data_IF_413191574003
#
_entry.id   IF_413191574003
#
_cell.length_a   1.000
_cell.length_b   1.000
_cell.length_c   1.000
_cell.angle_alpha   90.00
_cell.angle_beta   90.00
_cell.angle_gamma   90.00
#
_symmetry.space_group_name_H-M   'P 1'
#
loop_
_entity.id
_entity.type
_entity.pdbx_description
1 polymer ?
#
# COMPACT_ATOMS: atom_id res chain seq x y z
N UNK A 1 -18.91 3.15 15.36
CA UNK A 1 -19.08 1.66 14.97
C UNK A 1 -17.30 1.64 15.52
N UNK A 2 -17.20 0.70 16.30
CA UNK A 2 -15.65 0.73 16.99
C UNK A 2 -14.50 -0.14 15.81
N UNK A 3 -13.24 -0.55 16.44
CA UNK A 3 -12.52 -1.16 15.56
C UNK A 3 -12.87 -2.49 15.33
N UNK A 4 -13.54 -3.11 16.67
CA UNK A 4 -13.64 -4.68 16.36
C UNK A 4 -14.71 -5.14 15.65
N UNK A 5 -15.73 -4.02 15.32
CA UNK A 5 -16.74 -3.90 15.07
C UNK A 5 -16.65 -4.38 13.23
N UNK A 6 -15.78 -3.30 13.03
CA UNK A 6 -15.06 -2.85 11.36
C UNK A 6 -14.84 -4.22 11.28
N UNK A 7 -13.47 -4.77 11.85
CA UNK A 7 -12.96 -6.05 11.50
C UNK A 7 -13.79 -7.36 11.48
N UNK A 8 -14.97 -7.16 12.49
CA UNK A 8 -15.83 -8.49 12.34
C UNK A 8 -16.48 -8.36 11.33
N UNK A 9 -17.27 -7.21 10.76
CA UNK A 9 -18.13 -6.79 9.30
C UNK A 9 -17.21 -7.65 8.61
N UNK A 10 -16.02 -6.83 8.32
CA UNK A 10 -15.04 -7.22 7.05
C UNK A 10 -14.67 -8.56 6.73
N UNK A 11 -14.16 -9.26 7.70
CA UNK A 11 -14.35 -10.63 8.25
C UNK A 11 -16.04 -11.60 7.53
N UNK A 12 -16.83 -10.64 7.74
CA UNK A 12 -18.24 -11.62 7.17
C UNK A 12 -18.06 -11.28 6.28
N UNK A 13 -18.35 -10.07 5.47
CA UNK A 13 -18.01 -10.06 4.12
C UNK A 13 -16.98 -10.60 3.13
N UNK A 14 -15.63 -10.66 3.49
CA UNK A 14 -14.76 -11.90 3.13
C UNK A 14 -15.14 -13.01 2.89
N UNK A 15 -16.02 -13.64 4.00
CA UNK A 15 -16.65 -14.95 4.32
C UNK A 15 -17.79 -15.20 2.94
N UNK A 16 -19.05 -13.86 3.18
CA UNK A 16 -19.81 -14.08 2.02
C UNK A 16 -19.09 -14.08 0.50
N UNK A 17 -18.11 -13.23 0.43
CA UNK A 17 -17.18 -13.50 -1.10
C UNK A 17 -16.74 -15.00 -1.76
N UNK A 18 -16.18 -15.66 -0.38
CA UNK A 18 -15.79 -16.69 -0.29
C UNK A 18 -16.71 -18.01 -0.67
N UNK A 19 -17.98 -17.49 -0.01
CA UNK A 19 -19.29 -18.24 -0.26
C UNK A 19 -20.16 -17.99 -1.78
N UNK A 20 -19.38 -17.20 -2.37
CA UNK A 20 -20.36 -16.55 -3.73
C UNK A 20 -21.43 -15.64 -3.65
N UNK A 21 -21.53 -15.33 -2.19
CA UNK A 21 -23.04 -14.71 -2.05
C UNK A 21 -22.97 -13.31 -1.97
N UNK A 22 -22.46 -12.75 -3.38
CA UNK A 22 -22.41 -11.63 -3.86
C UNK A 22 -23.33 -10.59 -3.11
N UNK A 23 -24.30 -10.96 -3.36
CA UNK A 23 -25.11 -10.01 -2.41
C UNK A 23 -25.38 -9.30 -1.08
N UNK A 24 -24.94 -10.23 -0.65
CA UNK A 24 -25.01 -9.98 1.05
C UNK A 24 -23.55 -9.47 1.11
N UNK A 25 -22.48 -9.99 -0.06
CA UNK A 25 -21.18 -8.78 0.48
C UNK A 25 -21.24 -7.37 -0.23
N UNK A 26 -22.07 -7.15 -0.50
CA UNK A 26 -22.27 -5.80 -1.68
C UNK A 26 -22.94 -4.81 -0.52
N UNK A 27 -24.19 -6.01 -0.18
CA UNK A 27 -24.89 -5.06 1.08
C UNK A 27 -23.96 -4.45 2.04
N UNK A 28 -23.36 -5.96 2.68
CA UNK A 28 -22.08 -5.98 3.75
C UNK A 28 -21.50 -4.35 3.73
N UNK A 29 -21.02 -4.18 1.93
CA UNK A 29 -20.23 -2.97 2.12
C UNK A 29 -20.49 -1.23 1.62
N UNK A 30 -21.64 -1.71 1.60
CA UNK A 30 -22.60 -0.39 1.18
C UNK A 30 -22.94 0.02 2.76
N UNK A 31 -23.59 -0.88 3.95
CA UNK A 31 -23.61 -0.79 4.95
C UNK A 31 -22.15 0.42 5.80
N UNK A 32 -20.90 -0.48 5.10
CA UNK A 32 -19.90 -0.10 5.72
C UNK A 32 -19.74 1.64 4.94
N UNK A 33 -20.07 2.12 4.00
CA UNK A 33 -19.69 2.88 2.87
C UNK A 33 -20.80 3.99 3.31
N UNK A 34 -21.98 3.74 4.07
CA UNK A 34 -23.20 4.83 4.29
C UNK A 34 -22.95 5.11 5.76
N UNK A 35 -21.73 4.47 6.71
CA UNK A 35 -21.83 4.99 8.13
C UNK A 35 -20.07 6.15 7.98
N UNK A 36 -19.89 6.63 6.96
CA UNK A 36 -19.12 7.70 7.13
C UNK A 36 -19.39 8.54 5.75
N UNK A 37 -20.41 8.10 5.20
CA UNK A 37 -20.57 8.76 4.17
C UNK A 37 -19.90 8.66 2.58
N UNK A 38 -18.77 7.57 2.60
CA UNK A 38 -17.63 7.35 1.42
C UNK A 38 -18.26 7.47 0.43
N UNK A 39 -18.30 8.72 -0.24
CA UNK A 39 -18.64 8.70 -2.32
C UNK A 39 -18.73 7.97 -2.91
N UNK A 40 -17.01 7.72 -2.52
CA UNK A 40 -15.98 7.37 -4.08
C UNK A 40 -16.20 5.24 -3.67
N UNK A 41 -16.48 4.67 -2.34
CA UNK A 41 -16.61 3.72 -1.78
C UNK A 41 -18.30 3.32 -2.52
N UNK A 42 -18.98 4.32 -1.83
CA UNK A 42 -20.55 4.02 -2.55
C UNK A 42 -20.89 4.17 -4.58
N UNK A 43 -20.03 4.65 -4.76
CA UNK A 43 -20.07 4.73 -6.42
C UNK A 43 -19.46 3.59 -7.22
N UNK A 44 -18.61 3.17 -6.23
CA UNK A 44 -17.67 1.66 -6.71
C UNK A 44 -18.37 0.76 -6.67
N UNK A 45 -19.02 0.84 -5.20
CA UNK A 45 -19.64 -0.52 -5.01
C UNK A 45 -21.40 -0.41 -5.82
N UNK A 46 -21.92 0.48 -5.86
CA UNK A 46 -22.41 0.76 -7.15
C UNK A 46 -22.30 0.35 -8.52
N UNK A 47 -20.93 0.38 -9.24
CA UNK A 47 -21.00 0.23 -10.36
C UNK A 47 -20.68 -1.46 -9.97
N UNK A 48 -20.49 -2.27 -9.09
CA UNK A 48 -19.95 -3.48 -9.26
C UNK A 48 -21.26 -4.02 -9.12
N UNK A 49 -22.23 -3.63 -8.42
CA UNK A 49 -23.28 -3.79 -8.03
C UNK A 49 -24.27 -4.53 -9.76
N UNK A 50 -24.33 -3.00 -10.66
CA UNK A 50 -24.62 -2.99 -11.35
C UNK A 50 -23.86 -4.21 -12.72
N UNK A 51 -22.95 -4.50 -12.45
CA UNK A 51 -22.50 -5.53 -13.29
C UNK A 51 -22.77 -6.67 -12.59
N UNK A 52 -22.54 -6.85 -11.72
CA UNK A 52 -23.44 -8.37 -10.74
C UNK A 52 -24.65 -8.85 -11.80
N UNK A 53 -25.74 -7.50 -11.57
CA UNK A 53 -26.72 -7.59 -12.43
C UNK A 53 -26.86 -8.12 -13.80
N UNK A 54 -25.47 -7.34 -14.48
CA UNK A 54 -25.30 -7.53 -15.90
C UNK A 54 -25.55 -8.94 -16.29
N UNK A 55 -24.18 -9.28 -15.46
CA UNK A 55 -24.02 -10.82 -15.13
C UNK A 55 -24.70 -11.84 -15.11
N UNK A 56 -25.96 -11.34 -14.47
CA UNK A 56 -27.22 -12.47 -13.78
C UNK A 56 -27.91 -12.48 -14.85
N UNK A 57 -28.01 -11.42 -15.78
CA UNK A 57 -28.83 -11.02 -16.70
C UNK A 57 -28.40 -12.14 -18.04
N UNK A 58 -27.46 -11.80 -18.18
CA UNK A 58 -26.59 -13.10 -19.74
C UNK A 58 -26.67 -14.17 -18.89
N UNK A 59 -26.15 -14.61 -17.64
CA UNK A 59 -26.65 -16.59 -17.11
C UNK A 59 -28.14 -16.59 -17.76
N UNK A 60 -29.07 -15.78 -17.28
CA UNK A 60 -30.73 -16.00 -17.89
C UNK A 60 -30.98 -16.14 -19.00
N UNK A 61 -30.36 -15.39 -20.22
CA UNK A 61 -30.43 -15.63 -20.99
C UNK A 61 -29.86 -16.95 -22.37
N UNK A 62 -28.71 -17.38 -21.62
CA UNK A 62 -28.36 -19.00 -22.14
C UNK A 62 -27.14 -18.44 -23.16
N UNK A 63 -26.63 -17.32 -23.13
CA UNK A 63 -25.69 -16.79 -23.84
C UNK A 63 -24.18 -17.47 -22.97
N UNK A 64 -23.68 -18.57 -23.56
CA UNK A 64 -22.57 -18.87 -23.12
C UNK A 64 -21.02 -18.02 -23.82
N UNK A 65 -20.83 -16.99 -22.67
CA UNK A 65 -19.65 -15.81 -23.49
C UNK A 65 -18.43 -16.47 -22.51
N UNK A 66 -17.28 -16.82 -23.30
CA UNK A 66 -15.88 -17.05 -22.46
C UNK A 66 -15.75 -16.36 -21.82
N UNK A 67 -15.61 -15.17 -21.85
CA UNK A 67 -15.59 -14.45 -21.07
C UNK A 67 -16.46 -14.12 -19.44
N UNK A 68 -17.49 -14.48 -19.65
CA UNK A 68 -17.83 -14.70 -18.18
C UNK A 68 -17.09 -15.40 -17.30
N UNK A 69 -16.31 -15.80 -16.93
CA UNK A 69 -15.34 -16.04 -15.65
C UNK A 69 -14.81 -14.72 -16.17
N UNK A 70 -14.01 -14.57 -16.96
CA UNK A 70 -12.66 -13.55 -16.50
C UNK A 70 -13.28 -11.91 -15.82
N UNK A 71 -15.01 -11.89 -16.22
CA UNK A 71 -15.67 -11.12 -15.29
C UNK A 71 -16.08 -11.00 -14.40
N UNK A 72 -16.70 -12.22 -13.75
CA UNK A 72 -16.54 -12.73 -12.83
C UNK A 72 -15.52 -12.81 -11.75
N UNK A 73 -14.42 -13.23 -12.03
CA UNK A 73 -13.68 -13.40 -11.50
C UNK A 73 -12.82 -11.84 -11.10
N UNK A 74 -13.03 -10.61 -11.85
CA UNK A 74 -12.30 -9.28 -11.28
C UNK A 74 -13.82 -8.70 -10.55
N UNK A 75 -14.81 -9.40 -11.14
CA UNK A 75 -16.21 -8.48 -10.27
C UNK A 75 -15.74 -9.55 -8.32
N UNK A 76 -15.42 -10.47 -8.62
CA UNK A 76 -14.41 -10.58 -6.97
C UNK A 76 -13.76 -10.24 -6.32
N UNK A 77 -12.76 -9.68 -6.97
CA UNK A 77 -11.17 -9.24 -6.91
C UNK A 77 -11.86 -7.23 -6.57
N UNK A 78 -12.48 -6.84 -7.45
CA UNK A 78 -12.82 -5.73 -6.89
C UNK A 78 -13.65 -5.13 -5.45
N UNK A 79 -14.27 -6.68 -5.46
CA UNK A 79 -15.29 -6.22 -4.41
C UNK A 79 -14.42 -6.49 -3.33
N UNK A 80 -13.74 -7.75 -3.40
CA UNK A 80 -12.65 -7.48 -1.86
C UNK A 80 -11.84 -5.89 -2.15
N UNK A 81 -10.95 -6.08 -2.73
CA UNK A 81 -10.70 -4.10 -2.68
C UNK A 81 -11.17 -3.27 -2.50
N UNK A 82 -13.20 -3.31 -2.60
CA UNK A 82 -13.59 -2.14 -2.74
C UNK A 82 -14.32 -1.96 -0.82
N UNK A 83 -14.42 -3.73 -0.37
CA UNK A 83 -14.56 -3.90 1.12
C UNK A 83 -13.45 -3.28 2.14
N UNK A 84 -11.86 -3.98 1.73
CA UNK A 84 -11.25 -3.60 2.30
C UNK A 84 -11.01 -2.30 2.36
N UNK A 85 -11.35 -1.56 1.42
CA UNK A 85 -10.82 0.17 1.23
C UNK A 85 -12.38 0.96 2.33
N UNK A 86 -13.27 0.01 2.54
CA UNK A 86 -14.58 0.66 2.93
C UNK A 86 -13.82 0.26 4.90
N UNK A 87 -13.15 -0.41 4.89
CA UNK A 87 -12.65 -0.99 6.31
C UNK A 87 -11.69 0.05 6.61
N UNK A 88 -11.11 0.06 6.00
CA UNK A 88 -9.82 1.03 5.60
C UNK A 88 -9.89 2.45 6.09
N UNK A 89 -10.99 3.25 5.57
CA UNK A 89 -11.43 3.99 5.90
C UNK A 89 -12.16 5.05 7.11
N UNK A 90 -12.57 3.46 7.86
CA UNK A 90 -13.26 3.46 8.75
C UNK A 90 -12.08 3.49 10.16
N UNK A 91 -11.30 2.63 10.00
CA UNK A 91 -10.20 2.65 10.95
C UNK A 91 -8.87 3.66 10.91
N UNK A 92 -8.83 4.60 9.73
CA UNK A 92 -8.29 5.38 9.93
C UNK A 92 -8.50 7.20 10.42
N UNK A 93 -9.73 6.92 10.75
CA UNK A 93 -10.67 7.63 11.61
C UNK A 93 -10.13 7.36 13.02
N UNK A 94 -10.44 5.92 13.64
CA UNK A 94 -10.89 5.69 14.99
C UNK A 94 -9.50 5.16 15.31
N UNK A 95 -8.54 4.67 14.46
CA UNK A 95 -7.37 3.77 14.79
C UNK A 95 -5.93 4.14 15.65
N UNK A 96 -6.18 4.21 16.67
CA UNK A 96 -4.55 4.31 17.02
C UNK A 96 -3.30 3.24 16.79
N UNK A 97 -3.34 2.93 16.01
CA UNK A 97 -2.59 1.76 15.29
C UNK A 97 -1.50 2.69 14.79
N UNK A 98 -0.55 2.40 14.58
CA UNK A 98 0.60 3.03 14.00
C UNK A 98 0.57 3.14 12.54
N UNK A 99 0.07 2.32 11.80
CA UNK A 99 -0.34 2.56 10.59
C UNK A 99 -1.04 3.60 9.74
N UNK A 100 -2.28 3.66 10.58
CA UNK A 100 -3.38 4.58 10.70
C UNK A 100 -2.83 5.69 11.11
N UNK A 101 -2.11 6.15 12.35
CA UNK A 101 -1.17 6.97 12.64
C UNK A 101 -0.37 8.12 11.98
N UNK A 102 0.76 6.91 11.21
CA UNK A 102 1.79 7.37 9.99
C UNK A 102 0.61 8.20 8.86
N UNK A 103 -0.38 7.17 8.51
CA UNK A 103 -0.78 7.27 7.30
C UNK A 103 -1.42 8.63 6.86
N UNK A 104 -2.24 9.33 8.70
CA UNK A 104 -2.89 10.30 8.60
C UNK A 104 -2.07 11.34 8.78
N UNK A 105 -0.72 11.67 9.10
CA UNK A 105 0.74 12.02 9.26
C UNK A 105 0.72 12.34 7.80
N UNK A 106 0.61 11.12 6.47
CA UNK A 106 1.26 11.50 5.26
C UNK A 106 0.26 12.12 4.75
N UNK A 107 -1.09 12.09 5.20
CA UNK A 107 -2.07 12.96 4.33
C UNK A 107 -2.06 14.29 5.02
N UNK A 108 -1.72 14.90 5.95
CA UNK A 108 -1.08 16.25 5.93
C UNK A 108 0.21 16.72 5.50
N UNK A 109 1.19 16.24 5.60
CA UNK A 109 2.50 16.51 5.17
C UNK A 109 2.67 16.13 3.43
N UNK A 110 3.26 16.75 2.82
CA UNK A 110 3.52 16.35 1.58
C UNK A 110 4.83 15.50 2.12
N UNK A 111 5.02 14.20 1.46
CA UNK A 111 6.22 13.14 1.68
C UNK A 111 6.93 13.54 0.61
N UNK A 112 8.38 13.47 0.90
CA UNK A 112 9.02 12.88 -0.53
C UNK A 112 8.59 11.91 -0.80
N UNK A 113 8.64 12.31 -2.73
CA UNK A 113 8.88 11.39 -3.57
C UNK A 113 10.05 10.09 -3.15
N UNK A 114 9.77 8.64 -3.71
CA UNK A 114 10.74 7.94 -3.70
C UNK A 114 11.98 8.16 -4.59
N UNK A 115 12.00 8.83 -5.60
CA UNK A 115 13.14 9.31 -6.29
C UNK A 115 13.67 10.75 -5.62
N UNK A 116 12.93 11.21 -4.53
CA UNK A 116 13.69 12.16 -3.77
C UNK A 116 14.58 11.59 -2.66
N UNK A 117 14.21 10.43 -1.78
CA UNK A 117 14.87 9.82 -0.77
C UNK A 117 16.10 9.09 -2.16
N UNK A 118 15.88 8.65 -3.15
CA UNK A 118 16.86 8.19 -3.52
C UNK A 118 18.36 8.80 -3.78
N UNK A 119 17.95 10.15 -4.08
CA UNK A 119 18.42 11.81 -4.62
C UNK A 119 19.45 11.72 -2.91
N UNK A 120 18.86 11.90 -1.90
CA UNK A 120 19.04 12.08 -0.63
C UNK A 120 19.97 10.89 -0.30
N UNK A 121 19.95 9.76 -0.16
CA UNK A 121 20.24 8.70 0.24
C UNK A 121 21.77 8.51 -0.47
N UNK A 122 22.29 8.78 -1.84
CA UNK A 122 22.67 8.87 -3.02
C UNK A 122 24.35 10.01 -2.12
N UNK A 123 23.43 11.17 -2.53
CA UNK A 123 24.33 12.09 -1.79
C UNK A 123 24.75 11.99 -0.65
N UNK A 124 24.14 11.67 0.71
CA UNK A 124 24.45 11.04 1.77
C UNK A 124 25.64 9.89 2.33
N UNK A 125 25.57 9.12 0.92
CA UNK A 125 26.40 7.61 0.72
C UNK A 125 28.03 8.89 0.10
N UNK A 126 27.69 9.76 -0.88
CA UNK A 126 28.90 10.28 -1.36
C UNK A 126 29.51 11.20 -0.23
N UNK A 127 28.85 11.89 0.72
CA UNK A 127 28.89 12.51 1.84
C UNK A 127 30.30 11.90 2.87
N UNK A 128 29.34 10.71 2.79
CA UNK A 128 29.99 9.66 3.96
C UNK A 128 31.76 9.31 3.43
N UNK A 129 31.85 9.13 2.55
CA UNK A 129 32.87 8.84 1.06
C UNK A 129 34.01 10.05 1.49
N UNK A 130 33.73 10.89 1.18
CA UNK A 130 34.20 12.40 1.21
C UNK A 130 34.43 12.68 2.81
N UNK A 131 34.25 12.12 3.92
CA UNK A 131 34.68 12.49 5.20
C UNK A 131 35.11 11.36 5.68
N UNK A 132 35.22 10.10 4.61
CA UNK A 132 36.18 9.23 5.15
C UNK A 132 37.85 9.47 4.95
N UNK A 133 37.78 10.25 3.59
CA UNK A 133 38.60 10.53 3.33
C UNK A 133 39.83 11.66 4.24
N UNK A 134 39.17 12.36 5.18
CA UNK A 134 39.85 13.03 6.15
C UNK A 134 40.87 12.57 6.76
N UNK A 135 41.45 13.33 7.63
CA UNK A 135 42.69 12.75 8.59
C UNK A 135 41.59 12.61 10.33
N UNK A 136 42.38 11.67 11.16
CA UNK A 136 41.72 11.02 11.97
C UNK A 136 42.00 12.09 13.07
N UNK A 137 40.79 12.71 13.37
CA UNK A 137 40.45 13.28 14.38
C UNK A 137 39.13 13.52 15.05
N UNK A 138 38.67 14.72 15.79
CA UNK A 138 37.69 15.00 16.29
C UNK A 138 36.95 15.57 15.48
N UNK A 139 37.31 16.73 13.87
CA UNK A 139 36.59 16.59 13.12
C UNK A 139 35.65 15.92 12.34
N UNK A 140 36.82 14.59 11.55
CA UNK A 140 36.13 13.73 10.77
C UNK A 140 35.32 12.82 11.99
N UNK A 141 35.14 12.69 13.27
CA UNK A 141 34.01 11.83 14.03
C UNK A 141 33.16 12.76 14.28
N UNK A 142 33.15 14.37 14.22
CA UNK A 142 31.78 15.07 14.54
C UNK A 142 30.97 14.94 13.33
N UNK A 143 31.46 14.55 11.90
CA UNK A 143 31.39 14.88 10.46
C UNK A 143 30.20 13.31 10.09
N UNK A 144 31.08 12.47 10.79
CA UNK A 144 30.60 11.36 10.58
C UNK A 144 29.52 10.89 11.71
N UNK A 145 29.13 11.17 12.53
CA UNK A 145 28.28 11.34 13.63
C UNK A 145 26.85 12.31 13.26
N UNK A 146 27.77 13.02 12.38
CA UNK A 146 26.30 14.37 12.39
C UNK A 146 25.58 13.84 10.98
N UNK A 147 26.52 12.93 9.65
CA UNK A 147 25.84 12.78 8.63
C UNK A 147 25.70 11.17 9.15
N UNK A 148 25.89 10.18 9.96
CA UNK A 148 24.48 9.26 10.52
C UNK A 148 23.44 9.23 10.43
N UNK A 149 23.41 10.49 11.34
CA UNK A 149 22.01 11.16 12.23
C UNK A 149 21.56 11.28 11.32
N UNK A 150 21.64 12.29 9.82
CA UNK A 150 20.83 12.67 8.97
C UNK A 150 20.22 11.51 8.04
N UNK A 151 21.04 10.76 7.96
CA UNK A 151 21.03 9.14 6.91
C UNK A 151 20.14 8.36 8.42
N UNK A 152 20.00 8.39 9.43
CA UNK A 152 19.00 7.51 10.21
C UNK A 152 17.78 8.30 10.29
N UNK A 153 17.35 9.73 10.25
CA UNK A 153 16.23 10.22 10.01
C UNK A 153 15.54 10.41 8.48
N UNK A 154 16.77 10.53 7.47
CA UNK A 154 16.14 9.63 6.36
C UNK A 154 15.48 8.85 5.87
N UNK A 155 16.06 7.92 6.67
CA UNK A 155 15.71 6.27 6.56
C UNK A 155 14.52 6.52 7.05
N UNK A 156 14.39 6.62 8.50
CA UNK A 156 13.23 6.65 8.96
C UNK A 156 11.53 7.04 8.49
N UNK A 157 12.12 7.99 7.99
CA UNK A 157 11.18 8.79 7.27
C UNK A 157 10.41 8.16 5.85
N UNK A 158 11.70 8.15 5.28
CA UNK A 158 11.41 6.63 3.95
C UNK A 158 10.47 5.82 4.27
N UNK A 159 10.85 4.97 5.55
CA UNK A 159 10.25 3.72 5.78
C UNK A 159 9.01 3.66 6.37
N UNK A 160 8.46 5.08 7.01
CA UNK A 160 7.53 5.31 7.31
C UNK A 160 6.26 5.79 5.60
N UNK A 161 6.69 6.49 4.69
CA UNK A 161 6.35 6.93 3.37
C UNK A 161 6.33 5.76 2.67
N UNK A 162 7.08 4.72 2.94
CA UNK A 162 6.78 3.37 2.02
C UNK A 162 5.91 2.51 2.58
N UNK A 163 5.97 2.48 3.74
CA UNK A 163 5.33 1.08 5.14
C UNK A 163 3.48 2.01 5.25
N UNK A 164 3.33 2.85 5.20
CA UNK A 164 1.85 3.56 4.44
C UNK A 164 1.05 3.73 2.84
N UNK A 165 2.29 3.62 2.22
CA UNK A 165 1.59 3.92 0.52
C UNK A 165 0.82 3.58 0.02
N UNK A 166 0.10 4.23 -0.59
CA UNK A 166 -1.03 4.27 -1.55
C UNK A 166 -0.79 2.40 -2.08
N UNK A 167 -1.86 1.71 -2.26
CA UNK A 167 -1.89 0.91 -3.65
C UNK A 167 -1.25 1.65 -5.05
N UNK A 168 -0.28 0.52 -4.95
CA UNK A 168 0.64 0.68 -6.14
C UNK A 168 0.01 1.36 -7.24
N UNK A 169 0.69 2.38 -8.59
CA UNK A 169 0.47 2.15 -9.40
C UNK A 169 1.73 2.43 -10.39
N UNK A 170 1.96 2.11 -11.54
CA UNK A 170 2.59 2.00 -12.54
C UNK A 170 3.92 2.92 -12.25
N UNK A 171 3.88 4.37 -11.98
CA UNK A 171 4.75 5.29 -11.22
C UNK A 171 5.84 4.75 -10.28
N UNK A 172 4.28 4.71 -9.00
CA UNK A 172 5.60 4.10 -8.12
C UNK A 172 6.35 2.38 -7.95
N UNK A 173 5.72 1.69 -8.83
CA UNK A 173 6.80 0.43 -8.56
C UNK A 173 8.07 0.64 -9.99
N UNK A 174 7.86 1.52 -10.75
CA UNK A 174 9.06 2.04 -11.44
C UNK A 174 9.83 2.74 -10.02
N UNK A 175 9.62 3.79 -9.69
CA UNK A 175 10.56 4.66 -8.74
C UNK A 175 11.29 3.50 -7.51
N UNK A 176 10.44 2.39 -7.10
CA UNK A 176 11.14 1.46 -6.62
C UNK A 176 11.70 0.58 -6.93
N UNK A 177 11.68 0.06 -8.45
CA UNK A 177 12.41 -0.94 -9.10
C UNK A 177 13.91 0.45 -9.24
N UNK A 178 13.92 1.34 -9.35
CA UNK A 178 15.10 2.43 -9.70
C UNK A 178 15.86 2.56 -8.39
N UNK A 179 15.15 2.43 -7.32
CA UNK A 179 15.85 2.70 -6.03
C UNK A 179 16.54 1.49 -5.89
N UNK A 180 15.72 0.20 -5.91
CA UNK A 180 16.19 -1.03 -5.86
C UNK A 180 17.51 -1.21 -6.90
N UNK A 181 17.53 -0.94 -8.17
CA UNK A 181 18.31 -1.47 -9.01
C UNK A 181 19.68 -0.16 -9.10
N UNK A 182 19.89 0.29 -8.65
CA UNK A 182 20.93 2.26 -8.46
C UNK A 182 21.85 1.15 -7.41
N UNK A 183 22.99 1.08 -8.01
CA UNK A 183 24.22 0.84 -7.20
C UNK A 183 24.67 1.47 -6.08
N UNK A 184 24.45 3.21 -5.86
CA UNK A 184 24.80 4.10 -5.56
C UNK A 184 24.15 3.69 -4.31
N UNK A 185 22.98 3.27 -4.06
CA UNK A 185 22.17 2.93 -3.09
C UNK A 185 22.89 1.78 -1.60
N UNK A 186 22.85 1.77 -0.94
CA UNK A 186 23.39 0.77 -0.03
C UNK A 186 22.60 -0.28 0.08
N UNK A 187 22.93 -1.34 0.80
CA UNK A 187 22.29 -2.73 0.40
C UNK A 187 21.40 -2.49 1.79
N UNK A 188 21.80 -1.92 2.83
CA UNK A 188 21.28 -1.69 4.09
C UNK A 188 19.86 -0.94 4.02
N UNK A 189 19.81 0.18 3.19
CA UNK A 189 18.70 1.07 3.02
C UNK A 189 18.00 0.40 1.99
N UNK A 190 18.19 -0.48 0.67
CA UNK A 190 16.95 -1.52 0.27
C UNK A 190 16.52 -2.41 0.98
N UNK A 191 17.32 -2.93 2.23
CA UNK A 191 16.61 -3.83 3.14
C UNK A 191 15.56 -2.81 3.89
N UNK A 192 15.59 -2.06 4.39
CA UNK A 192 14.56 -0.91 5.36
C UNK A 192 13.07 -1.27 3.75
N UNK A 193 13.70 -0.73 2.47
CA UNK A 193 12.57 -0.34 1.72
C UNK A 193 11.71 -1.78 1.97
N UNK A 194 12.05 -2.93 1.55
CA UNK A 194 11.85 -4.20 1.29
C UNK A 194 11.28 -4.63 2.58
N UNK A 195 11.49 -4.59 4.21
CA UNK A 195 11.09 -4.52 5.27
C UNK A 195 9.95 -3.62 5.47
N UNK A 196 9.75 -2.48 4.74
CA UNK A 196 8.47 -1.21 5.18
C UNK A 196 7.64 -2.38 4.01
N UNK A 197 7.93 -2.15 2.83
CA UNK A 197 7.61 -3.08 1.99
C UNK A 197 6.16 -4.29 1.97
N UNK A 198 6.52 -5.03 2.68
CA UNK A 198 6.38 -6.45 3.69
C UNK A 198 5.57 -6.14 4.44
N UNK A 199 5.95 -5.29 5.08
CA UNK A 199 4.50 -4.65 6.08
C UNK A 199 4.02 -4.03 5.70
N UNK A 200 3.48 -2.85 4.81
CA UNK A 200 2.36 -2.73 3.86
C UNK A 200 1.22 -3.65 3.21
N UNK A 201 2.51 -4.71 2.35
CA UNK A 201 1.41 -5.55 2.17
C UNK A 201 0.64 -6.59 3.30
N UNK A 202 0.99 -6.81 3.91
CA UNK A 202 0.40 -7.57 5.45
C UNK A 202 -0.60 -6.72 5.99
N UNK A 203 -0.74 -5.63 5.75
CA UNK A 203 -1.60 -4.65 6.37
C UNK A 203 -2.87 -4.05 4.93
N UNK A 204 -2.12 -3.82 3.82
CA UNK A 204 -3.25 -4.16 2.85
C UNK A 204 -2.92 -4.73 1.65
N UNK A 205 -2.98 -5.41 1.20
CA UNK A 205 -2.96 -6.50 0.47
C UNK A 205 -2.56 -5.16 -1.19
N UNK A 206 -1.34 -5.79 -2.54
CA UNK A 206 -1.10 -5.23 -3.10
C UNK A 206 -0.81 -6.34 -4.19
N UNK A 207 -1.23 -6.78 -5.27
CA UNK A 207 -0.69 -7.34 -6.03
C UNK A 207 0.80 -7.23 -6.79
N UNK A 208 0.73 -5.62 -7.03
CA UNK A 208 2.17 -5.20 -8.01
C UNK A 208 3.24 -5.00 -6.81
N UNK A 209 2.78 -4.76 -5.62
CA UNK A 209 3.76 -4.93 -4.60
C UNK A 209 4.56 -6.10 -4.46
N UNK A 210 3.31 -6.73 -4.39
CA UNK A 210 3.94 -8.63 -4.31
C UNK A 210 4.85 -9.10 -5.21
N UNK A 211 4.46 -8.64 -6.29
CA UNK A 211 4.97 -8.63 -7.90
C UNK A 211 6.58 -8.50 -7.66
N UNK A 212 6.62 -7.05 -6.94
CA UNK A 212 7.85 -6.69 -7.19
C UNK A 212 9.01 -7.14 -6.17
N UNK A 213 8.19 -7.40 -4.77
CA UNK A 213 9.15 -8.42 -4.05
C UNK A 213 9.48 -9.50 -4.48
N UNK A 214 8.70 -10.52 -5.26
CA UNK A 214 9.39 -11.57 -5.68
C UNK A 214 10.33 -11.74 -6.97
N UNK A 215 10.04 -10.59 -8.15
CA UNK A 215 10.92 -10.14 -8.87
C UNK A 215 12.41 -10.08 -8.34
N UNK A 216 12.63 -9.12 -7.14
CA UNK A 216 13.87 -8.83 -6.33
C UNK A 216 14.31 -9.88 -5.96
N UNK A 217 13.64 -11.02 -5.13
CA UNK A 217 14.32 -12.31 -5.05
C UNK A 217 14.49 -13.42 -5.76
N UNK A 218 14.41 -13.21 -6.98
CA UNK A 218 14.80 -13.78 -7.91
C UNK A 218 16.31 -13.33 -8.77
N UNK A 219 16.71 -11.96 -8.43
CA UNK A 219 17.92 -11.47 -8.68
C UNK A 219 19.07 -12.11 -7.61
#
# INVERSE_FOLDING_TARGET
MNLSETANKLAAIHAHIGQKQLKQAIDGVKELAAIQHNWAVSEKIAELETNYQYMLHYLLEGKKDPEQKHIYDKLLRDLYTVADDAAEHLCLQESPSLYFDKQRLMNVRTPLTTDEYRSIITRQNDTYSFIDLLEEGHEKEQRLKQNAQEHEQTLQDLFYSVYVSPRANADLITSYRQIMEDELVPLYDKSIIISALTMNILQRFDAEKIKLLLDLCRR
#
